data_IF_628727610003
#
_entry.id   IF_628727610003
#
_cell.length_a   1.000
_cell.length_b   1.000
_cell.length_c   1.000
_cell.angle_alpha   90.00
_cell.angle_beta   90.00
_cell.angle_gamma   90.00
#
_symmetry.space_group_name_H-M   'P 1'
#
loop_
_entity.id
_entity.type
_entity.pdbx_description
1 polymer ?
#
# COMPACT_ATOMS: atom_id res chain seq x y z
N UNK A 1 -39.67 -33.28 -3.43
CA UNK A 1 -38.19 -32.38 -1.94
C UNK A 1 -37.28 -32.48 -2.87
N UNK A 2 -37.18 -32.63 -3.63
CA UNK A 2 -35.45 -32.09 -4.29
C UNK A 2 -35.19 -31.07 -4.55
N UNK A 3 -34.65 -30.17 -3.32
CA UNK A 3 -34.27 -28.95 -3.21
C UNK A 3 -33.16 -28.48 -2.33
N UNK A 4 -32.38 -29.74 -1.82
CA UNK A 4 -31.22 -29.44 -0.67
C UNK A 4 -29.88 -29.68 -1.87
N UNK A 5 -29.40 -30.17 -2.69
CA UNK A 5 -28.52 -30.92 -3.14
C UNK A 5 -27.42 -29.75 -4.10
N UNK A 6 -27.55 -28.64 -4.05
CA UNK A 6 -26.85 -27.47 -4.91
C UNK A 6 -26.08 -26.78 -4.06
N UNK A 7 -25.65 -26.47 -2.75
CA UNK A 7 -24.76 -25.18 -2.09
C UNK A 7 -23.63 -25.95 -1.10
N UNK A 8 -23.89 -27.17 -1.50
CA UNK A 8 -22.37 -27.78 -1.36
C UNK A 8 -21.08 -27.46 -1.71
N UNK A 9 -21.34 -27.69 -3.10
CA UNK A 9 -20.36 -27.52 -4.29
C UNK A 9 -19.73 -25.85 -4.15
N UNK A 10 -20.21 -25.10 -3.49
CA UNK A 10 -19.79 -23.45 -4.65
C UNK A 10 -18.32 -22.93 -3.41
N UNK A 11 -18.65 -23.61 -1.89
CA UNK A 11 -17.46 -22.88 -0.79
C UNK A 11 -16.19 -23.83 -0.93
N UNK A 12 -15.88 -24.39 -1.41
CA UNK A 12 -14.87 -25.91 -2.30
C UNK A 12 -13.76 -24.66 -2.01
N UNK A 13 -13.62 -24.16 -3.11
CA UNK A 13 -12.76 -23.27 -4.13
C UNK A 13 -12.40 -22.21 -4.32
N UNK A 14 -12.75 -21.11 -2.32
CA UNK A 14 -11.90 -20.27 -2.47
C UNK A 14 -10.21 -20.51 -2.81
N UNK A 15 -9.45 -20.80 -3.52
CA UNK A 15 -8.33 -20.71 -3.41
C UNK A 15 -7.55 -19.85 -2.68
N UNK A 16 -7.23 -20.22 -1.41
CA UNK A 16 -6.65 -19.30 -0.29
C UNK A 16 -5.20 -18.99 -0.72
N UNK A 17 -4.87 -17.57 -1.16
CA UNK A 17 -4.07 -16.78 -2.13
C UNK A 17 -3.00 -17.28 -0.84
N UNK A 18 -1.73 -17.91 -1.81
CA UNK A 18 -0.31 -18.15 -1.39
C UNK A 18 0.45 -16.77 -1.65
N UNK A 19 1.15 -16.65 0.01
CA UNK A 19 1.66 -15.37 0.48
C UNK A 19 3.11 -16.56 -0.06
N UNK A 20 3.86 -15.37 -0.83
CA UNK A 20 5.24 -15.90 -0.52
C UNK A 20 6.33 -14.83 -0.39
N UNK A 21 7.14 -15.10 0.16
CA UNK A 21 7.92 -14.07 0.98
C UNK A 21 8.94 -13.90 0.09
N UNK A 22 9.20 -12.32 0.18
CA UNK A 22 10.46 -11.54 -0.78
C UNK A 22 11.74 -12.26 -1.14
N UNK A 23 12.37 -12.82 0.00
CA UNK A 23 13.48 -13.57 0.12
C UNK A 23 13.53 -15.36 -0.53
N UNK A 24 12.12 -16.09 -0.73
CA UNK A 24 11.68 -16.93 -1.14
C UNK A 24 11.37 -17.00 -2.66
N UNK A 25 10.61 -16.06 -3.24
CA UNK A 25 10.67 -15.20 -4.22
C UNK A 25 12.06 -15.12 -5.22
N UNK A 26 12.72 -14.38 -4.70
CA UNK A 26 14.02 -13.87 -4.62
C UNK A 26 15.15 -15.27 -5.07
N UNK A 27 14.75 -15.97 -3.87
CA UNK A 27 15.71 -17.57 -4.50
C UNK A 27 15.39 -18.19 -5.71
N UNK A 28 13.85 -18.34 -5.78
CA UNK A 28 13.58 -18.71 -6.88
C UNK A 28 13.57 -18.26 -8.21
N UNK A 29 13.59 -16.94 -8.67
CA UNK A 29 13.88 -16.33 -9.62
C UNK A 29 15.13 -16.03 -9.61
N UNK A 30 16.32 -15.97 -9.12
CA UNK A 30 17.67 -16.79 -8.93
C UNK A 30 17.63 -17.90 -9.76
N UNK A 31 17.29 -18.82 -8.99
CA UNK A 31 17.18 -20.82 -10.11
C UNK A 31 16.38 -20.54 -11.15
N UNK A 32 15.79 -19.45 -11.80
CA UNK A 32 14.85 -19.20 -12.81
C UNK A 32 16.72 -18.52 -14.00
N UNK A 33 17.22 -17.73 -13.30
CA UNK A 33 18.13 -17.16 -14.28
C UNK A 33 19.50 -17.57 -14.50
N UNK A 34 19.71 -18.45 -13.58
CA UNK A 34 21.06 -19.44 -13.65
C UNK A 34 20.86 -20.63 -14.95
N UNK A 35 19.52 -21.04 -15.40
CA UNK A 35 19.39 -21.63 -15.94
C UNK A 35 19.76 -23.24 -16.36
N UNK A 36 20.21 -23.46 -14.40
CA UNK A 36 20.13 -24.94 -14.72
C UNK A 36 19.19 -25.66 -14.52
N UNK A 37 17.94 -25.06 -14.62
CA UNK A 37 16.56 -26.05 -14.42
C UNK A 37 15.85 -24.91 -15.13
N UNK A 38 15.00 -26.07 -15.83
CA UNK A 38 13.41 -25.11 -16.63
C UNK A 38 12.66 -24.60 -16.11
N UNK A 39 11.84 -23.81 -16.23
CA UNK A 39 10.72 -23.25 -15.34
C UNK A 39 9.50 -24.44 -15.34
N UNK A 40 9.58 -25.39 -15.97
CA UNK A 40 8.82 -26.37 -15.48
C UNK A 40 8.96 -27.30 -14.72
N UNK A 41 10.32 -27.23 -14.53
CA UNK A 41 11.59 -27.99 -13.85
C UNK A 41 11.15 -27.76 -12.11
N UNK A 42 11.55 -26.24 -12.07
CA UNK A 42 11.14 -25.32 -10.93
C UNK A 42 9.79 -25.28 -10.59
N UNK A 43 8.91 -24.82 -11.52
CA UNK A 43 7.27 -24.97 -11.18
C UNK A 43 7.06 -26.37 -10.77
N UNK A 44 7.55 -27.59 -11.04
CA UNK A 44 7.01 -28.88 -10.38
C UNK A 44 7.85 -29.17 -8.84
N UNK A 45 9.26 -28.43 -8.72
CA UNK A 45 9.71 -28.57 -7.51
C UNK A 45 9.24 -27.91 -6.46
N UNK A 46 8.29 -26.63 -6.41
CA UNK A 46 7.91 -25.65 -5.79
C UNK A 46 6.31 -25.61 -5.39
N UNK A 47 5.88 -26.47 -6.57
CA UNK A 47 4.65 -26.56 -6.89
C UNK A 47 3.90 -25.11 -7.14
N UNK A 48 4.47 -24.56 -7.76
CA UNK A 48 4.21 -23.19 -8.13
C UNK A 48 3.83 -23.19 -9.90
N UNK A 49 3.25 -22.37 -10.10
CA UNK A 49 2.81 -22.13 -11.88
C UNK A 49 3.43 -21.87 -12.15
N UNK A 50 3.91 -22.34 -13.50
CA UNK A 50 4.75 -21.79 -14.08
C UNK A 50 4.81 -20.20 -14.94
N UNK A 51 3.32 -19.76 -14.93
CA UNK A 51 3.02 -18.27 -15.00
C UNK A 51 3.54 -17.23 -14.34
N UNK A 52 3.04 -17.83 -12.40
CA UNK A 52 3.37 -17.03 -11.60
C UNK A 52 5.31 -16.95 -11.61
N UNK A 53 5.76 -18.05 -11.92
CA UNK A 53 7.27 -18.00 -12.02
C UNK A 53 7.79 -16.80 -13.07
N UNK A 54 6.73 -16.99 -14.55
CA UNK A 54 7.33 -16.39 -15.25
C UNK A 54 7.15 -14.80 -14.87
N UNK A 55 6.48 -14.21 -14.14
CA UNK A 55 5.87 -12.68 -13.52
C UNK A 55 6.45 -12.42 -12.67
N UNK A 56 6.97 -13.40 -11.89
CA UNK A 56 8.29 -12.46 -10.82
C UNK A 56 9.24 -12.53 -11.71
N UNK A 57 9.94 -13.73 -12.41
CA UNK A 57 10.98 -13.43 -13.12
C UNK A 57 10.83 -12.12 -14.01
N UNK A 58 9.78 -11.48 -14.56
CA UNK A 58 9.43 -10.08 -15.22
C UNK A 58 9.59 -8.84 -14.45
N UNK A 59 8.62 -9.17 -13.15
CA UNK A 59 8.86 -8.12 -11.93
C UNK A 59 10.47 -7.75 -11.71
N UNK A 60 10.58 -9.29 -11.30
CA UNK A 60 12.21 -8.67 -10.79
C UNK A 60 13.17 -8.20 -11.53
N UNK A 61 13.01 -8.56 -13.23
CA UNK A 61 14.33 -8.18 -13.87
C UNK A 61 13.42 -6.47 -14.03
N UNK A 62 12.43 -5.77 -14.13
CA UNK A 62 11.96 -4.67 -14.14
C UNK A 62 12.65 -3.96 -12.88
N UNK A 63 12.73 -4.31 -11.88
CA UNK A 63 13.11 -3.74 -10.83
C UNK A 63 14.52 -3.63 -10.28
N UNK A 64 15.40 -4.66 -11.10
CA UNK A 64 16.73 -5.17 -10.85
C UNK A 64 17.33 -4.22 -10.77
N UNK A 65 17.20 -3.12 -12.20
CA UNK A 65 17.92 -1.99 -12.29
C UNK A 65 18.20 -0.98 -11.10
N UNK A 66 16.73 -0.86 -10.60
CA UNK A 66 16.97 0.30 -8.96
C UNK A 66 17.64 -0.04 -8.34
N UNK A 67 18.19 -1.48 -7.86
CA UNK A 67 19.00 -1.72 -7.01
C UNK A 67 20.29 -0.85 -7.09
N UNK A 68 21.20 -0.86 -8.44
CA UNK A 68 21.73 0.08 -8.62
C UNK A 68 21.97 1.54 -8.73
N UNK A 69 20.74 2.21 -9.00
CA UNK A 69 20.72 3.43 -8.64
C UNK A 69 21.24 4.08 -7.71
N UNK A 70 22.09 5.20 -7.98
CA UNK A 70 22.66 6.06 -6.80
C UNK A 70 21.74 7.24 -6.71
N UNK A 71 21.21 7.47 -5.07
CA UNK A 71 20.18 8.67 -5.10
C UNK A 71 18.93 7.87 -3.74
N UNK A 72 17.96 8.59 -3.08
CA UNK A 72 16.59 8.14 -3.40
C UNK A 72 15.50 7.47 -3.94
N UNK A 73 14.80 6.53 -4.02
CA UNK A 73 14.28 5.64 -4.32
C UNK A 73 13.19 6.46 -4.72
N UNK A 74 12.40 6.37 -5.83
CA UNK A 74 11.10 7.42 -6.12
C UNK A 74 10.15 6.71 -4.61
N UNK A 75 10.11 5.96 -3.94
CA UNK A 75 9.25 5.69 -3.09
C UNK A 75 9.57 6.79 -1.85
N UNK A 76 11.16 7.11 -1.62
CA UNK A 76 12.05 7.63 -0.75
C UNK A 76 12.06 9.38 -1.01
N UNK A 77 11.31 9.68 -2.40
CA UNK A 77 11.35 10.76 -3.15
C UNK A 77 9.94 11.67 -2.40
N UNK A 78 8.88 10.53 -2.64
CA UNK A 78 7.35 10.81 -2.55
C UNK A 78 7.33 10.78 -1.17
N UNK A 79 7.79 9.88 -0.29
CA UNK A 79 7.76 10.43 1.26
C UNK A 79 8.24 11.88 1.50
N UNK A 80 9.52 11.85 1.29
CA UNK A 80 9.64 13.07 1.57
C UNK A 80 8.91 14.39 1.28
N UNK A 81 8.06 14.40 -0.24
CA UNK A 81 7.26 14.99 -0.33
C UNK A 81 5.76 15.25 0.18
N UNK A 82 5.26 14.15 0.81
CA UNK A 82 4.16 13.93 1.42
C UNK A 82 4.90 14.49 3.34
N UNK A 83 5.77 14.70 3.42
CA UNK A 83 6.10 14.79 4.72
C UNK A 83 6.27 16.49 4.75
N UNK A 84 6.76 16.94 3.70
CA UNK A 84 6.93 18.17 3.14
C UNK A 84 4.65 19.08 3.65
N UNK A 85 4.84 18.14 2.91
CA UNK A 85 3.09 18.87 2.71
C UNK A 85 2.35 18.26 3.98
N UNK A 86 3.08 17.19 4.53
CA UNK A 86 2.21 17.35 6.12
C UNK A 86 2.38 18.55 7.25
N UNK A 87 3.65 18.75 6.84
CA UNK A 87 4.42 19.95 7.39
C UNK A 87 3.36 20.91 7.47
N UNK A 88 3.34 21.57 6.02
CA UNK A 88 2.93 22.91 5.71
C UNK A 88 1.23 22.73 6.04
N UNK A 89 0.45 21.34 6.06
CA UNK A 89 -0.47 21.16 6.57
C UNK A 89 -0.97 21.63 8.09
N UNK A 90 -0.09 21.06 8.76
CA UNK A 90 0.29 21.46 10.49
C UNK A 90 0.16 22.73 10.52
N UNK A 91 1.18 23.27 9.94
CA UNK A 91 1.21 24.80 10.57
C UNK A 91 0.36 25.48 9.82
N UNK A 92 -0.89 25.39 8.91
CA UNK A 92 -1.88 26.16 8.43
C UNK A 92 -2.80 26.16 9.50
N UNK A 93 -2.82 24.90 10.17
CA UNK A 93 -4.06 23.81 11.30
C UNK A 93 -3.53 24.93 12.52
N UNK A 94 -2.48 24.87 12.79
CA UNK A 94 -1.64 25.70 14.05
C UNK A 94 -2.49 27.11 13.88
N UNK A 95 -2.31 28.17 12.60
CA UNK A 95 -2.43 29.18 12.42
C UNK A 95 -3.92 29.35 12.35
N UNK A 96 -5.17 28.64 11.70
CA UNK A 96 -6.33 28.80 11.85
C UNK A 96 -6.63 28.67 13.18
N UNK A 97 -6.19 27.71 13.99
CA UNK A 97 -6.71 27.24 15.42
C UNK A 97 -6.30 28.46 16.60
N UNK A 98 -5.13 28.90 16.10
CA UNK A 98 -4.59 30.43 17.13
C UNK A 98 -5.36 31.78 16.25
N UNK A 99 -6.12 31.42 15.24
CA UNK A 99 -7.14 33.22 14.67
C UNK A 99 -8.09 31.94 14.77
N UNK A 100 -8.97 31.28 14.86
CA UNK A 100 -10.13 30.95 15.30
C UNK A 100 -10.10 31.48 17.19
N UNK A 101 -9.14 30.82 17.83
CA UNK A 101 -9.56 31.29 19.64
C UNK A 101 -9.09 32.66 19.90
N UNK A 102 -8.84 33.42 18.61
CA UNK A 102 -8.24 34.97 19.29
C UNK A 102 -9.64 35.35 18.91
N UNK A 103 -10.11 34.73 17.51
CA UNK A 103 -11.90 35.57 17.20
C UNK A 103 -12.55 35.48 18.46
N UNK A 104 -12.48 34.00 18.67
CA UNK A 104 -13.50 33.97 19.84
C UNK A 104 -13.79 34.62 21.00
N UNK A 105 -12.22 34.81 21.21
CA UNK A 105 -11.95 35.65 23.04
C UNK A 105 -12.30 36.69 22.20
N UNK A 106 -12.21 37.81 21.17
CA UNK A 106 -12.50 39.35 20.91
C UNK A 106 -13.91 39.27 20.66
N UNK A 107 -14.54 38.54 20.05
CA UNK A 107 -15.71 38.21 19.96
C UNK A 107 -17.11 38.17 21.52
N UNK A 108 -16.13 37.46 22.58
CA UNK A 108 -16.85 37.20 23.49
C UNK A 108 -16.30 38.66 24.73
N UNK A 109 -14.90 39.20 24.55
CA UNK A 109 -14.84 40.28 25.12
C UNK A 109 -15.68 42.14 24.47
N UNK A 110 -16.34 41.57 22.81
CA UNK A 110 -17.19 42.84 22.65
C UNK A 110 -18.00 42.70 22.71
N UNK A 111 -18.66 41.56 22.05
CA UNK A 111 -20.18 40.99 22.53
C UNK A 111 -20.81 40.07 23.42
N UNK A 112 -19.85 39.80 24.23
CA UNK A 112 -20.35 39.45 25.83
C UNK A 112 -20.30 37.47 25.39
N UNK A 113 -21.11 37.27 26.12
CA UNK A 113 -20.96 35.86 26.28
C UNK A 113 -22.23 34.95 25.36
N UNK A 114 -22.64 35.68 24.51
CA UNK A 114 -24.33 35.50 24.08
C UNK A 114 -23.99 35.50 22.75
N UNK A 115 -22.36 36.28 22.30
CA UNK A 115 -22.22 35.85 20.63
C UNK A 115 -22.34 34.62 19.94
N UNK A 116 -22.32 33.49 20.76
CA UNK A 116 -22.57 32.20 20.54
C UNK A 116 -24.08 31.78 20.26
N UNK A 117 -24.76 32.21 20.59
CA UNK A 117 -26.21 32.08 20.14
C UNK A 117 -26.70 32.84 18.71
N UNK A 118 -26.16 31.49 17.73
CA UNK A 118 -26.58 31.41 16.31
C UNK A 118 -27.56 32.95 15.52
N UNK A 119 -27.06 33.40 14.74
CA UNK A 119 -27.76 33.39 13.54
C UNK A 119 -28.16 32.21 12.53
N UNK A 120 -29.22 32.24 13.19
CA UNK A 120 -30.19 31.03 11.92
C UNK A 120 -29.92 30.94 10.49
#
# INVERSE_FOLDING_TARGET
MRHKIQNLSYTETMKKRTNYSAEFKTKVVLEILSEESTVNQIAAKYEISPVVLSRWKKEFMGRASEVFKKGPSESEKELEQSKEHIAELERKVGQLTYEVDWLKKKSTEILGPSWKKKSR
#
